data_IF_037947769388
#
_entry.id   IF_037947769388
#
_cell.length_a   1.000
_cell.length_b   1.000
_cell.length_c   1.000
_cell.angle_alpha   90.00
_cell.angle_beta   90.00
_cell.angle_gamma   90.00
#
_symmetry.space_group_name_H-M   'P 1'
#
loop_
_entity.id
_entity.type
_entity.pdbx_description
1 polymer ?
#
# COMPACT_ATOMS: atom_id res chain seq x y z
N UNK A 1 -14.27 -30.90 -43.37
CA UNK A 1 -14.43 -29.40 -43.56
C UNK A 1 -15.35 -29.19 -42.00
N UNK A 2 -16.18 -30.21 -41.66
CA UNK A 2 -16.98 -29.99 -40.00
C UNK A 2 -16.26 -30.16 -39.01
N UNK A 3 -15.48 -30.96 -39.03
CA UNK A 3 -14.55 -31.65 -37.58
C UNK A 3 -13.49 -30.23 -37.31
N UNK A 4 -12.97 -29.46 -38.86
CA UNK A 4 -11.99 -28.50 -38.85
C UNK A 4 -12.38 -27.29 -37.81
N UNK A 5 -13.95 -27.05 -38.05
CA UNK A 5 -14.94 -26.03 -37.57
C UNK A 5 -14.92 -26.42 -36.09
N UNK A 6 -15.20 -27.35 -35.96
CA UNK A 6 -15.27 -27.75 -34.53
C UNK A 6 -13.77 -27.40 -33.88
N UNK A 7 -12.76 -27.96 -34.38
CA UNK A 7 -11.54 -27.52 -33.69
C UNK A 7 -11.50 -25.96 -33.47
N UNK A 8 -11.60 -25.26 -34.78
CA UNK A 8 -11.11 -23.78 -34.38
C UNK A 8 -11.88 -23.37 -33.51
N UNK A 9 -13.35 -23.88 -33.23
CA UNK A 9 -14.36 -23.09 -32.45
C UNK A 9 -13.65 -23.16 -30.59
N UNK A 10 -13.46 -24.58 -30.95
CA UNK A 10 -12.88 -25.18 -29.46
C UNK A 10 -11.86 -24.13 -28.81
N UNK A 11 -10.76 -23.95 -30.11
CA UNK A 11 -9.75 -23.28 -29.97
C UNK A 11 -9.57 -21.50 -29.37
N UNK A 12 -10.68 -20.98 -30.17
CA UNK A 12 -11.41 -19.67 -30.09
C UNK A 12 -12.13 -19.68 -28.11
N UNK A 13 -12.40 -20.76 -27.65
CA UNK A 13 -13.21 -20.51 -26.68
C UNK A 13 -11.37 -20.54 -25.66
N UNK A 14 -10.97 -21.63 -25.84
CA UNK A 14 -9.28 -21.14 -24.85
C UNK A 14 -9.01 -20.11 -24.77
N UNK A 15 -9.14 -18.91 -25.51
CA UNK A 15 -7.86 -17.86 -25.50
C UNK A 15 -8.95 -16.32 -24.50
N UNK A 16 -10.19 -16.89 -23.72
CA UNK A 16 -11.20 -15.97 -23.58
C UNK A 16 -10.90 -16.50 -21.85
N UNK A 17 -10.16 -16.93 -21.65
CA UNK A 17 -9.53 -17.06 -20.03
C UNK A 17 -8.43 -16.24 -19.55
N UNK A 18 -8.16 -14.73 -20.34
CA UNK A 18 -7.53 -14.16 -19.24
C UNK A 18 -8.77 -13.61 -18.51
N UNK A 19 -9.11 -13.54 -17.48
CA UNK A 19 -9.79 -12.82 -16.42
C UNK A 19 -8.41 -11.38 -16.40
N UNK A 20 -8.70 -10.56 -16.80
CA UNK A 20 -7.99 -9.25 -16.15
C UNK A 20 -8.54 -9.12 -14.82
N UNK A 21 -7.99 -9.73 -13.88
CA UNK A 21 -7.83 -8.73 -12.60
C UNK A 21 -7.59 -7.44 -12.63
N UNK A 22 -8.88 -6.44 -12.81
CA UNK A 22 -8.84 -5.71 -12.54
C UNK A 22 -8.78 -5.48 -11.26
N UNK A 23 -7.81 -4.41 -10.43
CA UNK A 23 -7.38 -3.93 -9.30
C UNK A 23 -8.26 -3.36 -8.75
N UNK A 24 -8.93 -3.79 -7.58
CA UNK A 24 -9.46 -3.47 -6.90
C UNK A 24 -9.64 -2.28 -6.71
N UNK A 25 -8.38 -1.57 -6.03
CA UNK A 25 -8.00 -0.56 -5.69
C UNK A 25 -7.77 0.46 -6.85
N UNK A 26 -7.75 0.68 -8.53
CA UNK A 26 -6.79 1.20 -9.10
C UNK A 26 -5.63 1.31 -9.25
N UNK A 27 -5.34 2.52 -8.92
CA UNK A 27 -4.07 3.19 -8.96
C UNK A 27 -3.09 2.58 -7.72
N UNK A 28 -3.78 2.73 -6.38
CA UNK A 28 -3.51 2.40 -5.13
C UNK A 28 -3.11 0.75 -5.47
N UNK A 29 -3.33 -0.04 -5.78
CA UNK A 29 -2.34 -1.63 -6.12
C UNK A 29 -1.06 -1.58 -6.47
N UNK A 30 0.34 -0.91 -5.85
CA UNK A 30 1.22 -0.99 -6.45
C UNK A 30 1.93 -0.86 -5.22
N UNK A 31 3.49 -0.63 -5.15
CA UNK A 31 4.47 -0.10 -4.64
C UNK A 31 4.95 0.51 -4.82
N UNK A 32 4.60 1.71 -3.48
CA UNK A 32 4.76 3.46 -3.46
C UNK A 32 6.57 3.31 -2.41
N UNK A 33 7.04 4.23 -2.81
CA UNK A 33 8.56 4.31 -2.46
C UNK A 33 7.99 5.95 -1.88
N UNK A 34 8.33 6.16 -0.04
CA UNK A 34 7.83 7.29 0.35
C UNK A 34 9.37 8.07 0.38
N UNK A 35 8.95 9.08 -0.55
CA UNK A 35 10.56 10.37 -1.10
C UNK A 35 10.38 11.23 -0.33
N UNK A 36 9.55 12.00 0.07
CA UNK A 36 9.84 13.40 1.90
C UNK A 36 8.54 12.78 2.09
N UNK A 37 8.33 13.58 3.43
CA UNK A 37 7.78 13.68 4.58
C UNK A 37 7.84 15.70 4.85
N UNK A 38 6.55 16.16 5.37
CA UNK A 38 6.28 17.13 5.21
C UNK A 38 5.44 17.16 6.96
N UNK A 39 6.23 17.91 8.00
CA UNK A 39 5.74 17.77 8.93
C UNK A 39 4.61 19.12 9.13
N UNK A 40 3.41 19.00 9.22
CA UNK A 40 2.21 20.13 8.71
C UNK A 40 2.59 21.22 10.25
N UNK A 41 3.23 20.73 11.27
CA UNK A 41 3.11 21.37 12.92
C UNK A 41 4.31 22.86 12.28
N UNK A 42 5.11 22.67 11.83
CA UNK A 42 6.28 23.40 11.67
C UNK A 42 6.77 23.61 10.28
N UNK A 43 6.19 23.36 8.77
CA UNK A 43 6.55 23.51 7.71
C UNK A 43 7.64 23.14 7.38
N UNK A 44 8.28 21.74 8.07
CA UNK A 44 9.42 21.58 7.93
C UNK A 44 9.52 19.70 7.19
N UNK A 45 9.96 20.71 6.07
CA UNK A 45 10.56 18.93 5.06
C UNK A 45 11.41 18.29 4.80
N UNK A 46 12.01 16.86 4.97
CA UNK A 46 12.83 15.70 5.54
C UNK A 46 12.44 14.93 4.10
N UNK A 47 13.87 14.85 3.91
CA UNK A 47 14.12 13.58 2.79
C UNK A 47 14.21 12.18 3.24
N UNK A 48 13.38 11.54 2.79
CA UNK A 48 12.87 10.30 3.82
C UNK A 48 13.52 8.94 2.78
N UNK A 49 14.00 8.94 1.68
CA UNK A 49 14.89 8.56 0.43
C UNK A 49 16.00 7.57 1.01
N UNK A 50 17.01 8.32 1.94
CA UNK A 50 17.95 7.46 2.67
C UNK A 50 17.15 5.82 3.78
N UNK A 51 15.69 6.36 4.01
CA UNK A 51 15.69 5.56 4.99
C UNK A 51 14.90 3.95 3.98
N UNK A 52 14.66 4.57 2.32
CA UNK A 52 14.13 2.94 1.85
C UNK A 52 12.89 2.62 2.44
N UNK A 53 11.63 3.56 2.61
CA UNK A 53 10.61 3.08 3.54
C UNK A 53 9.31 2.65 1.88
N UNK A 54 8.89 1.78 1.90
CA UNK A 54 7.70 1.69 1.24
C UNK A 54 6.23 1.08 1.86
N UNK A 55 5.63 1.36 0.86
CA UNK A 55 4.12 1.12 1.20
C UNK A 55 3.81 0.09 -0.12
N UNK A 56 2.99 -1.08 -0.04
CA UNK A 56 2.57 -1.78 -0.81
C UNK A 56 1.10 -2.15 0.03
N UNK A 57 0.01 -2.53 -1.69
CA UNK A 57 -1.55 -2.21 -1.22
C UNK A 57 -1.99 -3.49 -2.04
N UNK A 58 -2.39 -4.64 -1.92
CA UNK A 58 -2.86 -5.62 -2.53
C UNK A 58 -4.20 -5.94 -1.75
N UNK A 59 -5.62 -5.99 -2.08
CA UNK A 59 -6.74 -6.46 -2.06
C UNK A 59 -6.99 -5.24 -0.64
N UNK A 60 -7.54 -6.27 0.47
CA UNK A 60 -8.11 -5.26 1.46
C UNK A 60 -6.33 -5.00 2.28
N UNK A 61 -5.34 -5.53 2.41
CA UNK A 61 -4.22 -5.36 3.06
C UNK A 61 -3.08 -4.02 2.33
N UNK A 62 -2.47 -3.24 3.50
CA UNK A 62 -1.53 -2.51 3.19
C UNK A 62 -0.16 -3.07 3.85
N UNK A 63 0.97 -3.04 3.54
CA UNK A 63 2.14 -3.70 4.07
C UNK A 63 2.79 -2.23 4.15
N UNK A 64 3.93 -1.78 5.33
CA UNK A 64 4.97 -0.65 5.43
C UNK A 64 6.30 -1.93 5.72
N UNK A 65 7.53 -1.55 4.87
CA UNK A 65 8.55 -2.23 4.86
C UNK A 65 9.75 -1.22 4.56
N UNK A 66 11.30 -1.39 5.69
CA UNK A 66 12.20 -0.88 5.46
C UNK A 66 13.23 -1.63 4.68
N UNK A 67 13.84 -1.66 3.76
CA UNK A 67 14.80 -2.16 3.26
C UNK A 67 16.21 -2.67 3.92
N UNK A 68 15.87 -1.77 5.00
CA UNK A 68 17.77 -2.05 5.67
C UNK A 68 17.15 -2.35 6.89
N UNK A 69 16.29 -2.91 7.23
CA UNK A 69 15.71 -3.38 8.47
C UNK A 69 15.46 -4.54 8.38
N UNK A 70 16.12 -5.48 8.60
CA UNK A 70 15.88 -7.12 8.40
C UNK A 70 14.45 -7.35 8.20
N UNK A 71 13.97 -8.04 7.71
CA UNK A 71 12.82 -8.60 7.62
C UNK A 71 11.26 -8.28 8.43
N UNK A 72 11.99 -6.82 8.79
CA UNK A 72 10.58 -6.27 9.33
C UNK A 72 9.72 -5.54 8.84
N UNK A 73 8.07 -6.54 8.67
CA UNK A 73 7.21 -5.70 7.55
C UNK A 73 5.97 -6.26 8.84
N UNK A 74 5.51 -4.90 8.59
CA UNK A 74 4.38 -4.15 9.25
C UNK A 74 2.91 -4.79 8.51
N UNK A 75 2.02 -4.99 8.77
CA UNK A 75 0.84 -5.16 7.62
C UNK A 75 -0.35 -4.03 8.37
N UNK A 76 -1.10 -4.36 7.66
CA UNK A 76 -2.17 -2.76 8.05
C UNK A 76 -3.69 -3.68 7.31
N UNK A 77 -4.60 -3.52 7.80
CA UNK A 77 -5.87 -3.41 6.95
C UNK A 77 -6.35 -1.82 6.38
N UNK A 78 -6.78 -1.80 5.18
CA UNK A 78 -6.89 -0.54 4.48
C UNK A 78 -8.25 -0.79 4.41
N UNK A 79 -9.09 0.33 3.79
CA UNK A 79 -10.06 0.95 3.08
C UNK A 79 -10.29 2.57 2.50
N UNK A 80 -10.28 2.31 1.11
CA UNK A 80 -10.89 3.49 0.42
C UNK A 80 -11.49 4.16 0.59
N UNK A 81 -12.04 5.41 1.31
CA UNK A 81 -13.34 5.89 0.54
C UNK A 81 -13.77 7.35 1.11
N UNK A 82 -14.55 7.92 0.17
CA UNK A 82 -14.54 9.46 0.05
C UNK A 82 -13.45 10.59 0.35
N UNK A 83 -12.62 9.35 -0.86
CA UNK A 83 -11.25 10.34 -1.62
C UNK A 83 -10.07 10.38 -0.17
N UNK A 84 -10.70 9.48 0.96
CA UNK A 84 -9.78 9.14 2.18
C UNK A 84 -8.90 7.43 2.19
N UNK A 85 -7.69 7.30 2.55
CA UNK A 85 -7.53 6.27 2.95
C UNK A 85 -7.45 6.06 4.45
N UNK A 86 -8.36 4.85 5.09
CA UNK A 86 -8.34 4.75 6.45
C UNK A 86 -7.15 3.36 6.40
N UNK A 87 -6.15 3.95 7.05
CA UNK A 87 -5.16 2.50 7.59
C UNK A 87 -5.67 2.45 9.24
N UNK A 88 -5.67 0.75 9.15
CA UNK A 88 -6.20 0.28 11.05
C UNK A 88 -5.56 -1.01 11.12
N UNK A 89 -5.74 -1.59 12.04
CA UNK A 89 -5.62 -2.48 12.84
C UNK A 89 -3.70 -2.89 12.68
N UNK A 90 -2.75 -2.26 12.82
CA UNK A 90 -1.60 -2.46 12.63
C UNK A 90 -1.22 -3.98 13.39
N UNK A 91 -0.22 -4.54 12.84
CA UNK A 91 0.27 -5.84 13.38
C UNK A 91 1.66 -6.14 12.69
N UNK A 92 2.69 -6.43 13.35
CA UNK A 92 3.96 -7.39 13.10
C UNK A 92 3.45 -9.05 12.40
N UNK A 93 4.06 -8.93 11.07
CA UNK A 93 3.86 -10.21 10.46
C UNK A 93 5.24 -10.62 10.43
N UNK A 94 4.96 -11.59 10.98
CA UNK A 94 6.50 -12.87 11.75
C UNK A 94 5.55 -14.49 10.87
N UNK A 95 6.65 -15.15 10.45
CA UNK A 95 6.17 -16.47 9.80
C UNK A 95 7.00 -17.38 10.13
N UNK A 96 7.23 -16.89 11.37
CA UNK A 96 7.89 -18.17 12.37
C UNK A 96 6.98 -18.13 13.79
N UNK A 97 6.41 -17.25 14.42
CA UNK A 97 5.06 -16.89 15.49
C UNK A 97 4.16 -16.32 14.66
N UNK A 98 3.19 -16.49 15.97
CA UNK A 98 2.52 -15.64 15.46
C UNK A 98 2.41 -13.96 15.53
N UNK A 99 1.50 -13.36 14.15
CA UNK A 99 1.36 -12.24 14.26
C UNK A 99 1.31 -11.71 15.76
N UNK A 100 2.13 -10.39 16.20
CA UNK A 100 1.77 -9.28 17.13
C UNK A 100 0.95 -8.16 16.80
N UNK A 101 -0.27 -8.03 17.30
CA UNK A 101 -0.47 -6.71 17.35
C UNK A 101 0.37 -5.38 17.67
N UNK A 102 0.16 -4.34 16.91
CA UNK A 102 0.37 -2.95 17.22
C UNK A 102 -0.33 -2.65 18.57
N UNK A 103 -0.18 -2.02 19.21
CA UNK A 103 -0.63 -1.37 20.56
C UNK A 103 -0.90 0.21 20.82
N UNK A 104 -1.08 0.51 21.43
CA UNK A 104 -0.31 2.22 22.00
C UNK A 104 0.72 2.20 22.79
N UNK A 105 1.06 1.05 23.31
CA UNK A 105 2.57 1.23 23.81
C UNK A 105 3.22 1.03 22.89
N UNK A 106 3.29 0.32 21.88
CA UNK A 106 4.42 -0.30 20.80
C UNK A 106 4.42 0.32 19.35
N UNK A 107 3.36 1.71 19.80
CA UNK A 107 2.90 2.05 18.51
C UNK A 107 4.12 3.13 18.11
N UNK A 108 5.41 3.27 18.49
CA UNK A 108 6.37 4.48 18.22
C UNK A 108 7.10 3.70 16.80
N UNK A 109 6.77 2.27 16.81
CA UNK A 109 7.77 1.57 16.08
C UNK A 109 6.99 1.91 14.86
N UNK A 110 5.76 1.88 14.01
CA UNK A 110 5.58 1.99 12.69
C UNK A 110 5.34 3.85 12.43
N UNK A 111 5.36 4.64 13.61
CA UNK A 111 5.45 6.09 13.09
C UNK A 111 6.66 6.49 12.13
N UNK A 112 7.92 5.42 12.42
CA UNK A 112 9.01 5.96 11.33
C UNK A 112 8.30 5.97 9.88
N UNK A 113 7.02 4.59 9.44
CA UNK A 113 6.71 4.56 8.23
C UNK A 113 5.58 5.45 7.70
N UNK A 114 4.90 6.53 8.49
CA UNK A 114 4.64 7.68 8.77
C UNK A 114 3.13 7.26 9.13
N UNK A 115 2.81 6.35 10.00
CA UNK A 115 1.80 5.69 10.46
C UNK A 115 1.89 6.37 12.14
N UNK A 116 0.75 7.44 12.32
CA UNK A 116 0.55 7.92 13.87
C UNK A 116 -0.30 7.67 14.77
N UNK A 117 -0.96 6.31 13.94
CA UNK A 117 -2.13 6.13 15.19
C UNK A 117 -2.71 4.52 14.63
N UNK A 118 -3.19 3.88 15.89
CA UNK A 118 -3.90 2.65 15.43
C UNK A 118 -4.95 2.28 13.96
N UNK A 119 -5.49 3.77 14.31
CA UNK A 119 -6.51 3.99 12.75
C UNK A 119 -6.34 5.03 12.62
N UNK A 120 -5.37 5.18 11.49
CA UNK A 120 -4.96 6.80 10.74
C UNK A 120 -5.70 6.82 9.35
N UNK A 121 -5.93 8.17 9.30
CA UNK A 121 -6.87 8.83 8.16
C UNK A 121 -6.28 9.80 7.30
N UNK A 122 -6.03 9.03 6.36
CA UNK A 122 -4.85 10.21 5.34
C UNK A 122 -6.27 10.48 4.65
N UNK A 123 -6.08 11.90 3.75
CA UNK A 123 -6.60 12.59 2.98
C UNK A 123 -5.86 12.52 1.89
N UNK A 124 -6.43 11.69 0.53
CA UNK A 124 -5.68 10.99 -1.06
C UNK A 124 -5.96 12.57 -1.54
N UNK A 125 -4.60 13.09 -1.34
CA UNK A 125 -4.50 15.02 -2.17
C UNK A 125 -4.17 14.36 -3.81
N UNK A 126 -3.47 13.63 -4.04
CA UNK A 126 -2.75 13.20 -5.44
C UNK A 126 -3.05 11.27 -5.69
N UNK A 127 -2.95 11.28 -6.42
CA UNK A 127 -2.51 9.97 -6.72
C UNK A 127 -3.11 9.57 -8.20
N UNK A 128 -1.86 9.04 -8.82
CA UNK A 128 -1.74 8.84 -10.21
C UNK A 128 -0.74 7.68 -10.90
N UNK A 129 -0.24 7.25 -11.77
CA UNK A 129 0.35 6.95 -12.45
C UNK A 129 1.99 6.43 -11.93
N UNK A 130 2.48 7.35 -11.73
CA UNK A 130 3.43 7.71 -10.83
C UNK A 130 4.08 8.16 -9.60
N UNK A 131 2.97 9.15 -9.12
CA UNK A 131 3.34 9.47 -7.56
C UNK A 131 1.78 9.32 -7.05
N UNK A 132 1.80 9.69 -5.38
CA UNK A 132 0.70 9.45 -4.70
C UNK A 132 0.94 10.73 -3.81
N UNK A 133 0.31 11.29 -3.01
CA UNK A 133 0.26 12.57 -1.91
C UNK A 133 -1.08 12.09 -0.63
N UNK A 134 -0.39 11.97 0.29
CA UNK A 134 -1.16 11.47 1.15
C UNK A 134 -1.21 12.38 2.44
N UNK A 135 -1.95 13.16 3.22
CA UNK A 135 -1.93 13.52 4.43
C UNK A 135 -2.90 13.28 5.28
N UNK A 136 -2.51 13.37 6.58
CA UNK A 136 -3.44 13.42 7.82
C UNK A 136 -3.31 14.97 8.25
N UNK A 137 -3.55 14.58 10.16
CA UNK A 137 -3.86 16.00 10.69
C UNK A 137 -1.96 16.01 11.33
N UNK A 138 -1.23 15.46 10.72
CA UNK A 138 0.47 15.76 11.54
C UNK A 138 1.19 15.50 10.20
N UNK A 139 1.23 14.80 9.27
CA UNK A 139 2.16 14.81 7.99
C UNK A 139 1.41 15.22 7.02
N UNK A 140 2.07 15.81 5.75
CA UNK A 140 1.91 15.32 4.35
C UNK A 140 3.26 14.37 3.99
N UNK A 141 2.77 13.04 3.33
CA UNK A 141 3.60 11.77 2.83
C UNK A 141 3.32 12.13 1.26
N UNK A 142 5.18 11.88 1.18
CA UNK A 142 5.54 12.04 -0.50
C UNK A 142 5.69 10.80 -0.99
N UNK A 143 5.09 10.29 -2.21
CA UNK A 143 5.44 8.74 -2.58
C UNK A 143 5.30 8.79 -4.18
N UNK A 144 6.75 8.23 -4.75
CA UNK A 144 6.74 7.71 -6.07
C UNK A 144 6.76 6.37 -6.13
N UNK A 145 5.82 6.25 -7.26
CA UNK A 145 5.31 4.78 -7.65
C UNK A 145 7.14 3.61 -8.02
N UNK A 146 7.11 2.31 -7.47
CA UNK A 146 7.76 1.56 -7.21
C UNK A 146 8.55 0.78 -8.48
#
# INVERSE_FOLDING_TARGET
>A
MKHLLYIFLFFVVLLSSCETTSSENGELDNMWYLTTVDSLSNGKTVDYRPKRIFWSFQGTLMQTNCVDSMNQFYMYRFERKDGQLIVKSPFKYDRVTDDCMITEETLDIIRMYGVNSLTDTFKIEDIGNSRMVLKDSRLRLHFEKY
#
